data_IF_262805924560
#
_entry.id   IF_262805924560
#
_cell.length_a   1.000
_cell.length_b   1.000
_cell.length_c   1.000
_cell.angle_alpha   90.00
_cell.angle_beta   90.00
_cell.angle_gamma   90.00
#
_symmetry.space_group_name_H-M   'P 1'
#
loop_
_entity.id
_entity.type
_entity.pdbx_description
1 polymer ?
#
# COMPACT_ATOMS: atom_id res chain seq x y z
N UNK A 1 -4.00 17.54 9.85
CA UNK A 1 -2.97 17.53 9.33
C UNK A 1 -2.21 18.60 9.58
N UNK A 2 -1.24 18.96 10.33
CA UNK A 2 -0.23 19.95 10.08
C UNK A 2 0.99 19.17 10.63
N UNK A 3 1.76 19.00 9.48
CA UNK A 3 3.09 18.57 9.99
C UNK A 3 3.72 17.94 8.46
N UNK A 4 3.87 18.73 7.28
CA UNK A 4 3.98 17.72 6.14
C UNK A 4 5.58 17.32 6.30
N UNK A 5 5.76 16.08 5.95
CA UNK A 5 7.17 15.54 6.08
C UNK A 5 8.12 15.99 5.06
N UNK A 6 9.38 16.13 5.40
CA UNK A 6 10.46 16.61 4.42
C UNK A 6 10.74 15.47 2.99
N UNK A 7 10.17 15.78 1.88
CA UNK A 7 10.56 14.50 1.05
C UNK A 7 11.82 14.46 0.46
N UNK A 8 12.48 13.11 0.62
CA UNK A 8 13.34 12.41 -0.09
C UNK A 8 13.48 12.67 -2.03
N UNK A 9 14.13 13.45 -2.54
CA UNK A 9 14.40 13.28 -3.56
C UNK A 9 15.01 12.34 -4.22
N UNK A 10 14.72 11.81 -5.51
CA UNK A 10 15.85 10.72 -6.02
C UNK A 10 15.91 9.23 -5.62
N UNK A 11 14.91 8.54 -4.94
CA UNK A 11 15.37 7.68 -4.51
C UNK A 11 14.43 6.38 -5.56
N UNK A 12 15.45 5.70 -5.94
CA UNK A 12 15.68 4.77 -7.06
C UNK A 12 14.70 3.58 -7.72
N UNK A 13 14.00 3.70 -6.95
CA UNK A 13 12.48 2.62 -7.01
C UNK A 13 11.32 3.16 -6.84
N UNK A 14 11.20 3.74 -5.69
CA UNK A 14 9.84 4.34 -5.08
C UNK A 14 10.11 6.05 -4.89
N UNK A 15 8.88 6.48 -5.20
CA UNK A 15 8.39 7.94 -4.77
C UNK A 15 7.23 8.35 -4.96
N UNK A 16 6.74 9.05 -4.26
CA UNK A 16 7.26 9.81 -3.50
C UNK A 16 7.84 9.23 -2.04
N UNK A 17 9.20 9.67 -1.39
CA UNK A 17 9.63 9.27 -0.10
C UNK A 17 9.50 10.44 0.61
N UNK A 18 9.45 10.24 1.55
CA UNK A 18 9.71 11.13 2.90
C UNK A 18 10.45 10.76 4.19
N UNK A 19 10.65 11.85 4.56
CA UNK A 19 11.74 11.70 5.86
C UNK A 19 10.90 11.62 7.56
N UNK A 20 10.67 10.55 7.91
CA UNK A 20 9.54 10.48 9.22
C UNK A 20 10.49 9.86 10.12
N UNK A 21 11.47 10.54 10.35
CA UNK A 21 12.68 10.14 11.48
C UNK A 21 12.38 10.56 12.74
N UNK A 22 11.89 9.60 13.70
CA UNK A 22 11.72 10.43 15.17
C UNK A 22 10.10 10.74 15.09
N UNK A 23 9.66 10.36 14.01
CA UNK A 23 8.28 10.24 14.26
C UNK A 23 7.45 8.55 14.60
N UNK A 24 6.96 7.80 15.98
CA UNK A 24 6.95 7.09 15.92
C UNK A 24 5.55 6.57 15.40
N UNK A 25 4.22 7.23 14.83
CA UNK A 25 3.61 7.11 14.30
C UNK A 25 3.44 7.94 13.02
N UNK A 26 4.06 7.70 11.86
CA UNK A 26 3.42 8.68 10.56
C UNK A 26 1.97 8.57 10.45
N UNK A 27 1.19 9.46 10.05
CA UNK A 27 -0.09 10.19 9.64
C UNK A 27 0.06 9.59 7.78
N UNK A 28 -0.42 9.32 7.06
CA UNK A 28 -0.70 9.23 5.69
C UNK A 28 -2.08 9.22 5.21
N UNK A 29 -2.48 9.82 4.05
CA UNK A 29 -3.46 9.59 3.35
C UNK A 29 -4.37 8.57 3.29
N UNK A 30 -5.34 8.24 3.79
CA UNK A 30 -6.05 6.46 3.73
C UNK A 30 -5.93 6.34 1.96
N UNK A 31 -6.23 4.79 1.60
CA UNK A 31 -5.75 4.47 0.31
C UNK A 31 -7.04 3.05 0.55
N UNK A 32 -8.21 2.98 -0.31
CA UNK A 32 -9.26 2.19 -0.66
C UNK A 32 -8.93 1.89 -2.32
N UNK A 33 -9.55 0.85 -2.84
CA UNK A 33 -9.90 0.14 -3.52
C UNK A 33 -11.20 0.21 -4.09
N UNK A 34 -11.79 0.75 -4.92
CA UNK A 34 -13.16 0.43 -5.37
C UNK A 34 -13.68 -0.61 -6.65
N UNK A 35 -13.95 -1.66 -6.42
CA UNK A 35 -14.54 -2.47 -7.50
C UNK A 35 -16.32 -2.13 -8.03
N UNK A 36 -15.93 -2.98 -9.10
CA UNK A 36 -17.36 -2.48 -10.29
C UNK A 36 -18.66 -2.68 -9.45
N UNK A 37 -18.70 -3.62 -8.46
CA UNK A 37 -20.12 -4.30 -8.10
C UNK A 37 -19.71 -3.78 -6.55
N UNK A 38 -18.60 -3.02 -6.18
CA UNK A 38 -18.87 -1.88 -4.88
C UNK A 38 -18.25 -2.62 -3.93
N UNK A 39 -17.29 -3.41 -4.42
CA UNK A 39 -16.95 -3.71 -3.07
C UNK A 39 -15.48 -3.11 -2.93
N UNK A 40 -15.21 -2.66 -1.80
CA UNK A 40 -14.07 -1.72 -1.05
C UNK A 40 -13.41 -2.59 -0.74
N UNK A 41 -11.84 -2.47 -0.80
CA UNK A 41 -10.70 -3.15 -0.66
C UNK A 41 -10.16 -1.66 0.64
N UNK A 42 -10.34 -2.05 1.59
CA UNK A 42 -9.28 -0.65 2.22
C UNK A 42 -8.15 -1.43 2.92
N UNK A 43 -7.06 -0.29 2.68
CA UNK A 43 -5.66 -1.15 2.71
C UNK A 43 -5.00 -0.30 4.38
N UNK A 44 -4.37 -0.88 5.21
CA UNK A 44 -3.81 -0.08 6.43
C UNK A 44 -2.49 0.61 5.76
N UNK A 45 -2.19 1.72 6.14
CA UNK A 45 -0.52 2.46 5.95
C UNK A 45 0.30 1.43 5.05
N UNK A 46 1.01 0.19 6.17
CA UNK A 46 2.43 -0.69 6.07
C UNK A 46 1.71 -1.14 3.98
N UNK A 47 0.10 -1.53 3.77
CA UNK A 47 -0.35 -2.23 2.57
C UNK A 47 0.52 -0.80 1.77
N UNK A 48 0.64 0.40 1.45
CA UNK A 48 0.89 1.19 0.80
C UNK A 48 2.12 1.91 0.72
N UNK A 49 2.74 1.70 1.91
CA UNK A 49 3.73 2.99 2.38
C UNK A 49 4.76 2.15 3.42
N UNK A 50 5.93 1.78 2.28
CA UNK A 50 7.35 1.44 3.17
C UNK A 50 8.02 2.27 3.98
N UNK A 51 8.51 1.74 4.74
CA UNK A 51 8.80 1.52 5.83
C UNK A 51 10.48 1.18 5.95
N UNK A 52 11.81 2.28 5.69
CA UNK A 52 13.09 1.73 5.49
C UNK A 52 13.81 2.15 7.08
N UNK A 53 13.69 0.93 7.39
CA UNK A 53 14.45 1.32 9.00
C UNK A 53 15.83 0.83 8.79
N UNK A 54 17.07 1.49 9.19
CA UNK A 54 16.56 2.31 10.35
C UNK A 54 16.59 3.64 10.13
N UNK A 55 16.60 4.12 8.61
CA UNK A 55 16.77 5.43 8.05
C UNK A 55 15.63 6.26 8.51
N UNK A 56 14.45 5.99 8.46
CA UNK A 56 13.26 6.41 9.10
C UNK A 56 12.65 7.18 7.85
N UNK A 57 12.84 6.32 6.40
CA UNK A 57 12.33 7.05 5.10
C UNK A 57 10.91 6.23 5.43
N UNK A 58 10.11 6.78 4.47
CA UNK A 58 9.06 6.13 4.15
C UNK A 58 8.37 6.58 2.99
N UNK A 59 8.06 5.65 1.73
CA UNK A 59 7.76 5.53 0.74
C UNK A 59 6.77 5.08 0.10
N UNK A 60 5.69 5.73 -1.10
CA UNK A 60 4.73 5.32 -1.57
C UNK A 60 4.85 3.96 -2.06
N UNK A 61 4.46 2.99 -1.70
CA UNK A 61 4.54 1.43 -2.69
C UNK A 61 3.51 1.66 -3.76
N UNK A 62 3.52 3.07 -4.58
CA UNK A 62 2.33 2.85 -5.78
C UNK A 62 3.21 3.56 -6.48
N UNK A 63 3.18 2.45 -8.02
CA UNK A 63 4.59 3.27 -9.18
C UNK A 63 3.70 3.47 -10.05
N UNK A 64 4.13 4.06 -11.05
CA UNK A 64 3.21 4.75 -12.43
C UNK A 64 3.53 3.65 -13.39
N UNK A 65 2.41 3.27 -14.32
CA UNK A 65 2.35 2.57 -15.28
C UNK A 65 1.92 3.35 -16.78
N UNK A 66 1.81 3.08 -17.79
CA UNK A 66 1.66 3.85 -18.88
C UNK A 66 0.17 3.84 -18.94
N UNK A 67 -0.32 4.85 -19.38
CA UNK A 67 -2.06 4.92 -19.63
C UNK A 67 -2.60 3.57 -20.68
N UNK A 68 -1.98 2.91 -21.14
CA UNK A 68 -2.45 1.54 -22.21
C UNK A 68 -1.87 0.32 -20.79
N UNK A 69 -1.13 0.39 -20.17
CA UNK A 69 -0.85 -0.37 -19.37
C UNK A 69 -1.90 -1.16 -18.49
N UNK A 70 -1.51 -2.41 -17.82
CA UNK A 70 -2.30 -2.96 -16.74
C UNK A 70 -1.83 -2.27 -15.55
N UNK A 71 -3.08 -2.01 -14.67
CA UNK A 71 -2.64 -1.70 -12.96
C UNK A 71 -2.45 -3.30 -11.87
N UNK A 72 -1.48 -3.43 -11.56
CA UNK A 72 -0.91 -4.62 -10.69
C UNK A 72 -0.73 -4.69 -8.83
N UNK A 73 -2.21 -5.46 -8.22
CA UNK A 73 -1.82 -5.18 -6.96
C UNK A 73 -1.03 -6.12 -6.71
N UNK A 74 0.06 -5.90 -6.27
CA UNK A 74 1.94 -6.19 -5.23
C UNK A 74 1.53 -7.05 -4.90
N UNK A 75 2.50 -7.42 -3.88
CA UNK A 75 2.75 -8.01 -2.58
C UNK A 75 2.19 -7.19 -1.52
N UNK A 76 2.87 -5.86 -1.43
CA UNK A 76 2.51 -5.10 -0.17
C UNK A 76 0.92 -5.21 -0.16
N UNK A 77 0.47 -4.93 -1.05
CA UNK A 77 -0.83 -4.34 -1.00
C UNK A 77 -2.19 -6.13 -0.31
N UNK A 78 -0.81 -6.99 -0.99
CA UNK A 78 -1.82 -8.18 -0.70
C UNK A 78 -1.70 -8.68 0.74
N UNK A 79 -0.74 -8.25 1.33
CA UNK A 79 -0.36 -8.51 2.74
C UNK A 79 -1.01 -8.43 3.62
N UNK A 80 -1.02 -9.52 5.06
CA UNK A 80 -2.36 -9.59 6.01
C UNK A 80 -3.54 -9.51 5.43
N UNK A 81 -4.04 -10.13 4.04
CA UNK A 81 -5.29 -10.44 3.51
C UNK A 81 -5.38 -11.79 3.29
N UNK A 82 -6.33 -12.72 3.62
CA UNK A 82 -6.58 -14.07 2.87
C UNK A 82 -7.36 -13.45 1.21
N UNK A 83 -6.75 -13.94 0.37
CA UNK A 83 -7.36 -13.51 -1.48
C UNK A 83 -7.64 -14.85 -1.25
N UNK A 84 -8.61 -14.96 -2.19
CA UNK A 84 -9.65 -16.22 -2.63
C UNK A 84 -9.76 -15.96 -4.23
N UNK A 85 -9.44 -16.71 -4.58
CA UNK A 85 -9.67 -16.76 -6.28
C UNK A 85 -10.98 -17.74 -6.81
N UNK A 86 -12.26 -17.19 -6.68
CA UNK A 86 -13.27 -18.21 -6.99
C UNK A 86 -12.70 -18.12 -8.55
N UNK A 87 -12.23 -18.75 -9.41
CA UNK A 87 -11.98 -19.71 -10.89
C UNK A 87 -13.60 -20.15 -11.37
N UNK A 88 -14.47 -20.78 -10.58
CA UNK A 88 -15.32 -21.34 -10.82
C UNK A 88 -16.83 -19.84 -11.09
N UNK A 89 -17.00 -19.05 -10.15
CA UNK A 89 -17.82 -17.64 -10.40
C UNK A 89 -17.06 -16.90 -11.10
N UNK A 90 -15.92 -17.10 -11.36
CA UNK A 90 -14.93 -15.62 -11.74
C UNK A 90 -14.96 -14.51 -10.97
N UNK A 91 -14.90 -14.75 -9.83
CA UNK A 91 -14.69 -13.69 -8.65
C UNK A 91 -13.01 -13.82 -7.84
N UNK A 92 -13.10 -12.62 -7.27
CA UNK A 92 -11.80 -12.58 -6.10
C UNK A 92 -12.63 -12.07 -5.20
N UNK A 93 -12.28 -13.06 -4.08
CA UNK A 93 -12.54 -12.20 -2.93
C UNK A 93 -11.11 -11.81 -1.90
N UNK A 94 -11.63 -10.91 -0.74
CA UNK A 94 -10.22 -10.46 0.07
C UNK A 94 -11.31 -10.47 1.42
N UNK A 95 -10.33 -10.39 2.60
CA UNK A 95 -10.67 -10.49 3.66
C UNK A 95 -9.46 -10.12 4.81
N UNK A 96 -9.24 -9.14 5.60
CA UNK A 96 -8.48 -9.21 6.61
C UNK A 96 -7.95 -10.42 7.40
N UNK A 97 -6.40 -10.58 7.35
CA UNK A 97 -5.88 -12.12 8.15
C UNK A 97 -4.74 -10.97 8.80
N UNK A 98 -4.24 -12.06 9.92
CA UNK A 98 -2.61 -11.57 10.52
C UNK A 98 -2.25 -12.70 10.59
N UNK A 99 -1.52 -13.02 9.42
CA UNK A 99 -0.54 -13.69 8.82
C UNK A 99 0.61 -14.24 9.90
N UNK A 100 1.01 -13.36 10.88
CA UNK A 100 2.04 -14.04 11.68
C UNK A 100 1.48 -14.81 12.84
N UNK A 101 0.07 -14.71 12.67
CA UNK A 101 -0.52 -15.50 14.09
C UNK A 101 -1.27 -16.49 13.71
N UNK A 102 -0.54 -17.87 13.18
CA UNK A 102 -1.21 -18.67 12.94
C UNK A 102 -0.26 -20.20 13.71
#
# INVERSE_FOLDING_TARGET
MSGSYPPVPDFPVLSPCYNVSGVERPEVPELSLLFADGAVWDFPAENYFIRLDPDGIMCLAVLGTPRTGMSIIGNFQQQNFHVAYDLHNNRLGFAPRRCAEV
#
